data_IF_566922664670
#
_entry.id   IF_566922664670
#
_cell.length_a   1.000
_cell.length_b   1.000
_cell.length_c   1.000
_cell.angle_alpha   90.00
_cell.angle_beta   90.00
_cell.angle_gamma   90.00
#
_symmetry.space_group_name_H-M   'P 1'
#
loop_
_entity.id
_entity.type
_entity.pdbx_description
1 polymer ?
#
# COMPACT_ATOMS: atom_id res chain seq x y z
N UNK A 1 -12.18 -10.69 -8.52
CA UNK A 1 -10.89 -10.61 -8.46
C UNK A 1 -9.89 -11.06 -7.56
N UNK A 2 -8.60 -11.71 -7.70
CA UNK A 2 -7.97 -12.41 -6.56
C UNK A 2 -6.92 -11.63 -6.05
N UNK A 3 -6.78 -11.32 -5.16
CA UNK A 3 -5.80 -10.47 -4.42
C UNK A 3 -4.96 -11.51 -3.15
N UNK A 4 -3.50 -11.35 -2.98
CA UNK A 4 -2.43 -11.90 -1.97
C UNK A 4 -2.60 -10.62 -1.02
N UNK A 5 -3.00 -10.87 0.00
CA UNK A 5 -2.54 -9.90 1.36
C UNK A 5 -1.77 -10.57 2.29
N UNK A 6 -0.34 -9.97 1.90
CA UNK A 6 0.98 -10.15 3.12
C UNK A 6 0.23 -9.16 4.32
N UNK A 7 0.53 -10.28 5.02
CA UNK A 7 0.42 -9.79 6.56
C UNK A 7 1.69 -9.40 7.37
N UNK A 8 1.74 -7.81 7.79
CA UNK A 8 3.20 -7.53 8.11
C UNK A 8 2.85 -7.58 9.99
N UNK A 9 1.92 -8.76 10.48
CA UNK A 9 1.78 -8.79 11.92
C UNK A 9 0.63 -7.58 12.61
N UNK A 10 -0.52 -6.75 11.41
CA UNK A 10 -0.68 -5.90 12.00
C UNK A 10 -2.23 -6.06 12.37
N UNK A 11 -2.82 -5.59 13.56
CA UNK A 11 -3.76 -5.77 14.29
C UNK A 11 -5.26 -5.60 13.15
N UNK A 12 -4.74 -4.73 12.27
CA UNK A 12 -5.64 -4.54 11.17
C UNK A 12 -5.62 -4.97 9.73
N UNK A 13 -4.86 -5.90 9.77
CA UNK A 13 -4.77 -6.99 8.78
C UNK A 13 -6.18 -7.80 8.50
N UNK A 14 -7.28 -7.86 9.27
CA UNK A 14 -8.14 -8.43 8.99
C UNK A 14 -9.39 -7.56 8.66
N UNK A 15 -9.02 -6.08 9.07
CA UNK A 15 -10.31 -5.00 8.23
C UNK A 15 -9.70 -4.73 6.94
N UNK A 16 -8.26 -4.97 6.53
CA UNK A 16 -8.14 -5.11 5.43
C UNK A 16 -8.37 -6.08 4.65
N UNK A 17 -8.46 -6.80 4.75
CA UNK A 17 -9.46 -8.53 4.03
C UNK A 17 -10.58 -8.53 3.94
N UNK A 18 -11.45 -7.83 5.01
CA UNK A 18 -12.69 -7.49 4.53
C UNK A 18 -13.31 -6.51 3.58
N UNK A 19 -12.31 -5.71 3.81
CA UNK A 19 -12.70 -4.50 2.89
C UNK A 19 -12.02 -4.86 1.26
N UNK A 20 -11.12 -5.96 1.26
CA UNK A 20 -10.99 -5.99 -0.20
C UNK A 20 -11.50 -7.25 -0.46
N UNK A 21 -12.26 -8.19 -0.07
CA UNK A 21 -13.43 -9.17 -0.16
C UNK A 21 -14.39 -8.32 -0.99
N UNK A 22 -15.08 -7.13 0.23
CA UNK A 22 -16.23 -6.73 -0.41
C UNK A 22 -16.25 -5.79 -1.62
N UNK A 23 -14.46 -5.39 -2.39
CA UNK A 23 -14.93 -4.51 -3.01
C UNK A 23 -14.57 -5.61 -4.49
N UNK A 24 -13.93 -6.81 -4.24
CA UNK A 24 -13.64 -7.71 -5.32
C UNK A 24 -14.42 -8.56 -5.65
N UNK A 25 -15.31 -8.94 -4.36
CA UNK A 25 -15.94 -9.93 -4.53
C UNK A 25 -15.44 -11.31 -4.45
N UNK A 26 -14.60 -11.17 -3.95
CA UNK A 26 -13.74 -12.58 -3.46
C UNK A 26 -12.29 -12.66 -2.77
N UNK A 27 -12.62 -13.21 -1.65
CA UNK A 27 -11.69 -12.96 -0.17
C UNK A 27 -10.20 -13.52 -0.63
N UNK A 28 -9.39 -12.08 -0.06
CA UNK A 28 -7.99 -12.36 -0.47
C UNK A 28 -7.30 -13.96 -0.16
N UNK A 29 -6.44 -14.17 -0.85
CA UNK A 29 -5.64 -15.02 0.07
C UNK A 29 -4.70 -14.43 1.10
N UNK A 30 -4.08 -14.57 2.24
CA UNK A 30 -3.42 -13.92 3.59
C UNK A 30 -2.29 -15.08 3.79
N UNK A 31 -0.94 -13.48 3.35
CA UNK A 31 0.52 -14.90 4.23
C UNK A 31 0.89 -13.83 4.83
N UNK A 32 1.67 -14.61 5.80
CA UNK A 32 2.34 -13.81 6.51
C UNK A 32 4.01 -13.56 5.61
N UNK A 33 4.37 -12.27 6.77
CA UNK A 33 5.49 -11.72 5.68
C UNK A 33 6.78 -12.78 5.54
N UNK A 34 6.69 -13.74 6.72
CA UNK A 34 7.69 -14.51 7.15
C UNK A 34 7.39 -15.95 6.67
N UNK A 35 6.21 -16.42 5.91
CA UNK A 35 5.77 -17.53 6.05
C UNK A 35 5.75 -18.44 5.05
N UNK A 36 5.84 -17.53 3.46
CA UNK A 36 6.27 -18.59 2.43
C UNK A 36 7.56 -17.13 1.35
N UNK A 37 8.21 -17.92 1.30
CA UNK A 37 9.81 -17.43 0.05
C UNK A 37 8.91 -16.70 -0.96
N UNK A 38 9.77 -15.67 -1.80
CA UNK A 38 9.46 -15.04 -3.21
C UNK A 38 8.88 -16.48 -4.09
N UNK A 39 9.72 -17.41 -4.01
CA UNK A 39 9.73 -18.51 -4.98
C UNK A 39 8.31 -19.44 -4.85
N UNK A 40 7.99 -19.06 -3.61
CA UNK A 40 6.65 -20.06 -3.23
C UNK A 40 5.39 -18.96 -3.40
N UNK A 41 5.69 -17.44 -3.59
CA UNK A 41 4.56 -17.15 -3.76
C UNK A 41 4.11 -16.47 -5.29
N UNK A 42 5.44 -17.20 -6.04
CA UNK A 42 5.28 -16.96 -7.54
C UNK A 42 3.99 -17.57 -8.04
N UNK A 43 3.73 -19.25 -7.69
CA UNK A 43 3.05 -19.81 -7.96
C UNK A 43 1.49 -19.50 -8.10
N UNK A 44 1.11 -18.66 -7.10
CA UNK A 44 -0.39 -18.02 -6.43
C UNK A 44 -0.73 -17.57 -7.54
N UNK A 45 -2.04 -18.21 -7.77
CA UNK A 45 -3.02 -17.56 -8.85
C UNK A 45 -3.70 -16.10 -8.74
N UNK A 46 -2.89 -15.06 -8.64
CA UNK A 46 -3.43 -13.85 -7.98
C UNK A 46 -3.72 -12.61 -9.06
N UNK A 47 -4.39 -11.35 -9.09
CA UNK A 47 -4.36 -10.59 -9.94
C UNK A 47 -3.50 -9.34 -9.77
N UNK A 48 -3.57 -9.34 -7.81
CA UNK A 48 -2.39 -7.93 -7.76
C UNK A 48 -2.16 -8.63 -6.15
N UNK A 49 -1.64 -7.23 -5.55
CA UNK A 49 -0.80 -7.63 -4.21
C UNK A 49 -1.16 -6.85 -3.62
N UNK A 50 -1.47 -7.04 -2.08
CA UNK A 50 -1.81 -5.67 -1.21
C UNK A 50 -0.83 -5.84 0.25
N UNK A 51 0.32 -5.02 0.79
CA UNK A 51 1.09 -5.36 1.28
C UNK A 51 0.17 -4.68 2.63
N UNK A 52 0.24 -5.16 3.68
CA UNK A 52 -0.34 -4.74 5.15
C UNK A 52 0.17 -3.53 5.52
N UNK A 53 -0.55 -2.72 6.24
CA UNK A 53 0.82 -1.98 7.66
C UNK A 53 1.44 -3.11 8.32
N UNK A 54 2.15 -2.48 9.19
CA UNK A 54 2.52 -3.52 10.65
C UNK A 54 3.96 -2.16 11.73
N UNK A 55 4.50 -2.92 12.29
CA UNK A 55 5.05 -2.86 13.32
C UNK A 55 6.71 -2.58 12.63
N UNK A 56 7.51 -1.89 13.48
CA UNK A 56 8.78 -1.96 12.85
C UNK A 56 9.12 -1.10 11.62
N UNK A 57 10.14 -1.15 11.05
CA UNK A 57 10.91 -0.19 9.76
C UNK A 57 11.07 -1.10 8.64
N UNK A 58 11.32 -0.55 7.72
CA UNK A 58 11.26 -1.44 6.38
C UNK A 58 12.91 -1.56 5.78
N UNK A 59 13.71 -0.91 6.86
CA UNK A 59 15.01 -1.06 6.70
C UNK A 59 15.41 -2.48 7.43
N UNK A 60 14.43 -2.83 7.89
CA UNK A 60 14.87 -3.89 8.88
C UNK A 60 13.97 -5.61 7.76
N UNK A 61 14.83 -6.27 7.24
CA UNK A 61 14.63 -7.25 6.51
C UNK A 61 13.33 -7.91 7.51
N UNK A 62 13.56 -8.30 8.90
CA UNK A 62 12.64 -8.98 9.70
C UNK A 62 11.18 -8.37 9.96
N UNK A 63 11.22 -7.28 9.84
CA UNK A 63 10.27 -6.57 9.47
C UNK A 63 8.96 -6.64 8.41
N UNK A 64 9.65 -7.01 7.39
CA UNK A 64 8.81 -6.61 6.42
C UNK A 64 9.07 -8.03 5.19
N UNK A 65 9.76 -8.99 5.76
CA UNK A 65 9.95 -10.04 4.79
C UNK A 65 10.02 -10.20 3.29
N UNK A 66 9.64 -10.91 2.81
CA UNK A 66 8.85 -11.17 1.69
C UNK A 66 8.49 -10.11 0.98
N UNK A 67 7.60 -9.11 1.87
CA UNK A 67 7.53 -7.55 1.08
C UNK A 67 8.31 -7.32 0.20
N UNK A 68 9.47 -6.99 0.59
CA UNK A 68 10.79 -6.14 0.03
C UNK A 68 10.85 -7.16 -1.45
N UNK A 69 11.24 -8.43 -1.75
CA UNK A 69 10.92 -9.46 -2.71
C UNK A 69 9.66 -9.05 -3.58
N UNK A 70 8.57 -8.96 -2.96
CA UNK A 70 7.19 -8.66 -4.14
C UNK A 70 7.24 -7.22 -4.61
N UNK A 71 7.90 -6.09 -3.83
CA UNK A 71 8.60 -4.76 -4.31
C UNK A 71 9.34 -4.73 -5.59
N UNK A 72 10.20 -5.65 -5.33
CA UNK A 72 11.41 -5.64 -5.95
C UNK A 72 11.42 -6.20 -7.57
N UNK A 73 10.58 -7.16 -7.53
CA UNK A 73 10.64 -8.21 -8.57
C UNK A 73 9.07 -8.72 -8.96
N UNK A 74 7.82 -8.34 -8.69
CA UNK A 74 6.24 -8.48 -8.76
C UNK A 74 6.54 -7.46 -10.16
N UNK A 75 5.78 -7.79 -11.19
CA UNK A 75 5.10 -7.65 -12.06
C UNK A 75 3.42 -6.93 -12.46
N UNK A 76 3.53 -7.67 -10.80
CA UNK A 76 1.55 -7.40 -10.29
C UNK A 76 1.22 -6.24 -9.85
N UNK A 77 0.46 -5.32 -10.17
CA UNK A 77 -0.40 -4.31 -9.35
C UNK A 77 0.22 -4.88 -7.89
N UNK A 78 0.43 -3.50 -7.13
CA UNK A 78 1.40 -3.94 -5.52
C UNK A 78 0.87 -2.40 -5.46
N UNK A 79 -0.06 -2.68 -3.99
CA UNK A 79 -0.28 -1.44 -3.45
C UNK A 79 0.43 -1.61 -1.76
N UNK A 80 0.94 -0.98 -1.45
CA UNK A 80 1.72 -1.22 0.02
C UNK A 80 0.89 0.02 1.04
N UNK A 81 0.36 -0.58 1.99
CA UNK A 81 -0.47 0.71 3.56
C UNK A 81 1.01 0.00 4.52
N UNK A 82 1.05 1.76 5.00
CA UNK A 82 1.77 2.32 6.20
C UNK A 82 3.09 1.62 5.40
N UNK A 83 3.50 0.96 6.35
CA UNK A 83 5.07 0.13 6.61
C UNK A 83 4.93 -0.44 4.83
N UNK A 84 3.92 -0.87 3.77
CA UNK A 84 4.00 -1.35 2.90
C UNK A 84 4.12 -0.43 1.77
N UNK A 85 3.68 1.17 2.29
CA UNK A 85 4.00 2.33 1.84
C UNK A 85 5.69 3.12 1.69
N UNK A 86 6.06 2.78 3.07
CA UNK A 86 7.31 3.08 3.70
C UNK A 86 8.40 2.06 2.86
N UNK A 87 8.13 0.85 2.83
CA UNK A 87 8.56 -0.49 2.30
C UNK A 87 9.12 0.20 0.58
N UNK A 88 8.29 0.83 0.43
CA UNK A 88 8.16 0.94 -1.19
C UNK A 88 9.44 2.27 -1.68
N UNK A 89 8.67 3.56 -0.88
CA UNK A 89 9.70 4.03 -0.58
C UNK A 89 11.38 3.39 -0.48
N UNK A 90 11.10 2.69 0.40
CA UNK A 90 13.10 2.71 0.65
C UNK A 90 13.66 1.58 -0.25
N UNK A 91 13.01 0.64 -1.09
CA UNK A 91 13.46 -0.22 -1.87
C UNK A 91 13.77 0.21 -3.19
N UNK A 92 13.33 1.55 -3.05
CA UNK A 92 13.79 2.71 -4.86
C UNK A 92 14.55 3.75 -4.06
N UNK A 93 15.15 3.46 -2.92
CA UNK A 93 16.24 5.08 -2.57
C UNK A 93 15.90 5.75 -2.01
N UNK A 94 14.56 5.88 -1.77
CA UNK A 94 13.74 6.94 -0.86
C UNK A 94 14.23 6.77 0.20
N UNK A 95 14.20 8.26 1.33
CA UNK A 95 14.16 8.21 2.48
C UNK A 95 13.19 7.45 4.01
N UNK A 96 13.35 6.89 4.81
CA UNK A 96 12.71 7.17 5.41
C UNK A 96 12.32 7.41 7.01
N UNK A 97 11.90 8.46 7.69
CA UNK A 97 12.26 9.53 8.78
C UNK A 97 11.54 9.53 10.07
N UNK A 98 11.94 10.09 11.00
CA UNK A 98 10.86 10.22 12.06
C UNK A 98 10.11 11.05 11.29
N UNK A 99 9.01 11.19 11.61
CA UNK A 99 7.55 11.69 11.75
C UNK A 99 8.02 12.72 12.42
N UNK A 100 7.27 14.45 11.74
CA UNK A 100 7.47 15.43 12.69
C UNK A 100 6.54 15.71 14.14
N UNK A 101 5.48 14.49 13.76
CA UNK A 101 4.65 14.15 15.27
C UNK A 101 4.15 13.24 14.99
N UNK A 102 4.63 12.30 15.77
CA UNK A 102 3.80 10.85 16.33
C UNK A 102 2.38 10.85 16.02
N UNK A 103 1.25 9.94 15.00
CA UNK A 103 0.39 9.74 14.82
C UNK A 103 -0.39 8.33 15.88
N UNK A 104 -1.61 8.71 16.15
CA UNK A 104 -1.71 7.42 16.67
C UNK A 104 -3.33 7.77 16.47
N UNK A 105 -4.10 6.78 15.96
CA UNK A 105 -5.33 6.95 15.74
C UNK A 105 -5.90 8.35 15.58
N UNK A 106 -5.09 9.25 15.00
CA UNK A 106 -5.57 10.68 14.55
C UNK A 106 -6.37 10.80 13.16
N UNK A 107 -6.61 11.91 13.11
CA UNK A 107 -7.87 11.76 11.52
C UNK A 107 -6.79 13.39 11.01
N UNK A 108 -6.39 13.16 10.09
CA UNK A 108 -5.42 14.08 8.91
C UNK A 108 -6.56 14.73 7.28
N UNK A 109 -7.06 15.79 7.34
CA UNK A 109 -6.92 15.98 5.78
C UNK A 109 -6.28 15.40 5.01
N UNK A 110 -6.32 15.27 3.34
CA UNK A 110 -5.31 14.90 2.92
C UNK A 110 -6.20 15.00 1.40
N UNK A 111 -5.40 16.23 0.82
CA UNK A 111 -5.01 16.38 -0.26
C UNK A 111 -4.50 15.44 -1.35
N UNK A 112 -4.49 15.78 -2.68
CA UNK A 112 -3.63 14.59 -3.76
C UNK A 112 -4.25 14.89 -5.26
N UNK A 113 -3.33 14.46 -5.60
CA UNK A 113 -3.26 14.73 -7.13
C UNK A 113 -4.66 14.52 -8.37
N UNK A 114 -5.76 14.14 -7.47
CA UNK A 114 -6.93 13.59 -8.21
C UNK A 114 -7.08 12.53 -9.31
N UNK A 115 -6.08 11.72 -9.49
CA UNK A 115 -5.85 10.60 -10.21
C UNK A 115 -5.07 9.28 -9.53
N UNK A 116 -5.24 8.18 -10.60
CA UNK A 116 -5.25 7.07 -10.35
C UNK A 116 -6.03 6.59 -8.81
N UNK A 117 -5.54 5.92 -7.54
CA UNK A 117 -5.41 5.69 -6.79
C UNK A 117 -6.81 6.47 -5.90
N UNK A 118 -6.71 8.16 -6.32
CA UNK A 118 -7.68 9.22 -5.76
C UNK A 118 -8.35 9.59 -7.22
N UNK A 119 -8.84 9.13 -7.92
CA UNK A 119 -9.58 9.09 -8.96
C UNK A 119 -11.03 8.94 -8.11
N UNK A 120 -12.26 10.51 -8.06
CA UNK A 120 -13.14 10.96 -8.02
C UNK A 120 -13.22 10.91 -6.07
N UNK A 121 -12.24 11.08 -5.34
CA UNK A 121 -12.30 11.23 -3.83
C UNK A 121 -12.31 12.61 -4.22
N UNK A 122 -12.65 13.33 -3.33
CA UNK A 122 -12.54 14.50 -2.65
C UNK A 122 -11.55 15.37 -2.17
N UNK A 123 -11.29 16.51 -2.49
CA UNK A 123 -9.71 17.08 -1.50
C UNK A 123 -9.97 17.04 -0.35
N UNK A 124 -8.86 16.97 0.43
CA UNK A 124 -9.44 17.28 1.90
C UNK A 124 -9.75 16.00 2.82
N UNK A 125 -10.20 15.09 2.47
CA UNK A 125 -11.21 13.86 2.91
C UNK A 125 -10.42 13.50 4.16
N UNK A 126 -11.11 12.93 5.05
CA UNK A 126 -10.35 12.77 6.54
C UNK A 126 -9.64 11.36 6.34
N UNK A 127 -8.87 11.14 6.74
CA UNK A 127 -8.40 9.75 6.99
C UNK A 127 -6.89 9.49 8.31
N UNK A 128 -7.14 8.14 8.90
CA UNK A 128 -6.63 7.62 9.87
C UNK A 128 -5.38 7.29 9.62
N UNK A 129 -4.50 8.41 10.74
CA UNK A 129 -2.89 7.61 10.82
C UNK A 129 -2.33 7.39 11.87
N UNK A 130 -1.71 6.17 11.82
CA UNK A 130 -1.08 5.33 13.00
C UNK A 130 0.43 4.99 12.79
N UNK A 131 0.73 6.32 12.64
CA UNK A 131 2.60 6.07 12.27
C UNK A 131 3.73 7.07 13.18
N UNK A 132 4.57 6.59 13.70
CA UNK A 132 5.74 7.59 13.93
C UNK A 132 6.97 8.00 12.76
N UNK A 133 6.75 7.17 11.53
CA UNK A 133 8.22 6.91 10.36
C UNK A 133 7.07 7.39 9.32
N UNK A 134 7.99 8.33 8.37
CA UNK A 134 7.19 8.67 7.37
C UNK A 134 8.45 8.68 6.39
N UNK A 135 7.48 9.06 4.62
CA UNK A 135 8.77 8.97 3.93
C UNK A 135 9.26 10.53 3.34
N UNK A 136 10.62 10.52 3.84
CA UNK A 136 11.34 11.86 3.33
C UNK A 136 11.56 12.11 1.72
N UNK A 137 12.61 12.23 1.48
CA UNK A 137 13.37 12.84 0.38
C UNK A 137 13.03 11.57 -0.77
N UNK A 138 12.18 11.61 -1.92
CA UNK A 138 12.07 10.45 -3.04
C UNK A 138 13.04 10.24 -3.93
N UNK A 139 13.25 9.38 -4.68
CA UNK A 139 14.33 9.17 -5.99
C UNK A 139 12.91 9.57 -7.04
N UNK A 140 13.68 10.26 -8.80
CA UNK A 140 13.20 10.55 -9.50
C UNK A 140 11.90 9.03 -9.70
N UNK A 141 12.06 7.74 -9.62
CA UNK A 141 11.22 7.35 -10.15
C UNK A 141 10.02 7.37 -9.28
N UNK A 142 9.66 7.70 -7.76
CA UNK A 142 8.58 8.16 -7.34
C UNK A 142 8.15 9.23 -8.17
N UNK A 143 6.55 9.13 -7.31
CA UNK A 143 6.02 10.96 -7.16
C UNK A 143 4.91 10.41 -6.22
N UNK A 144 4.64 11.92 -6.02
CA UNK A 144 3.99 11.69 -4.44
C UNK A 144 2.57 12.04 -5.35
N UNK A 145 1.72 11.60 -4.46
CA UNK A 145 0.10 11.96 -5.09
C UNK A 145 -1.07 12.04 -4.06
N UNK A 146 -0.35 12.27 -2.68
CA UNK A 146 -1.48 12.58 -2.25
C UNK A 146 -0.75 13.23 -0.90
N UNK A 147 -0.71 14.27 0.34
CA UNK A 147 -0.11 14.61 0.94
C UNK A 147 -1.03 15.81 1.97
N UNK A 148 -0.55 15.77 3.36
CA UNK A 148 -1.15 17.03 4.12
C UNK A 148 -1.12 18.40 4.08
N UNK A 149 -1.48 19.07 4.99
CA UNK A 149 -1.49 19.93 5.13
C UNK A 149 -0.09 20.90 5.51
N UNK A 150 0.55 20.31 6.02
CA UNK A 150 2.13 20.20 6.50
C UNK A 150 2.92 19.38 6.02
N UNK A 151 2.88 19.33 4.65
CA UNK A 151 3.60 18.74 3.75
C UNK A 151 4.19 17.57 4.09
N UNK A 152 3.52 16.52 4.58
CA UNK A 152 3.84 14.87 5.00
C UNK A 152 3.29 14.38 3.89
N UNK A 153 4.14 13.39 3.38
CA UNK A 153 3.95 12.61 1.99
C UNK A 153 2.50 11.18 2.71
N UNK A 154 1.65 11.04 1.88
CA UNK A 154 0.74 10.38 2.20
C UNK A 154 0.44 9.43 1.00
N UNK A 155 0.70 9.89 -0.20
CA UNK A 155 0.22 8.92 -1.09
C UNK A 155 1.58 8.39 -1.88
N UNK A 156 2.08 7.89 -2.57
CA UNK A 156 3.33 7.72 -3.77
C UNK A 156 3.09 6.59 -4.83
N UNK A 157 3.55 6.95 -5.82
CA UNK A 157 3.44 6.04 -7.31
C UNK A 157 4.61 5.70 -8.13
N UNK A 158 5.15 4.65 -8.36
CA UNK A 158 6.33 4.45 -9.16
C UNK A 158 5.58 4.58 -10.50
N UNK A 159 6.84 5.67 -11.60
CA UNK A 159 6.14 5.71 -12.11
C UNK A 159 6.06 4.79 -14.01
N UNK A 160 6.47 4.00 -13.82
CA UNK A 160 6.76 2.86 -14.58
C UNK A 160 6.33 1.48 -13.98
N UNK A 161 6.61 1.42 -12.52
CA UNK A 161 5.72 0.05 -12.50
C UNK A 161 4.29 -0.11 -11.83
N UNK A 162 3.69 -0.71 -11.53
CA UNK A 162 1.84 -0.56 -11.38
C UNK A 162 2.48 -0.92 -10.34
N UNK A 163 3.10 -0.17 -9.09
CA UNK A 163 3.06 0.04 -7.33
C UNK A 163 3.22 1.58 -7.03
N UNK A 164 2.05 1.56 -6.13
CA UNK A 164 1.21 2.42 -5.64
C UNK A 164 1.48 2.05 -3.83
N UNK A 165 1.99 3.38 -3.34
CA UNK A 165 1.65 3.26 -1.73
C UNK A 165 1.03 4.41 -0.66
N UNK A 166 0.53 4.79 0.13
CA UNK A 166 -0.52 4.77 0.74
C UNK A 166 -0.18 5.03 2.47
N UNK A 167 0.14 6.41 3.29
CA UNK A 167 0.82 6.40 4.46
C UNK A 167 -0.44 6.15 5.31
N UNK A 168 -1.92 6.09 5.12
CA UNK A 168 -2.71 6.29 5.81
C UNK A 168 -3.13 4.90 5.91
N UNK A 169 -4.05 4.95 6.64
CA UNK A 169 -5.45 3.32 6.62
C UNK A 169 -6.68 3.40 6.32
N UNK A 170 -6.41 3.02 4.73
CA UNK A 170 -7.98 2.84 4.02
C UNK A 170 -8.81 1.95 5.15
N UNK A 171 -8.88 1.21 5.68
CA UNK A 171 -9.41 -0.30 5.99
C UNK A 171 -10.03 -0.03 7.01
N UNK A 172 -9.59 1.63 8.00
CA UNK A 172 -10.13 2.03 8.93
C UNK A 172 -11.50 2.77 8.86
N UNK A 173 -12.04 2.30 9.77
CA UNK A 173 -13.51 2.70 9.68
C UNK A 173 -13.76 4.81 9.63
N UNK A 174 -13.03 5.44 10.24
CA UNK A 174 -12.67 6.43 10.27
C UNK A 174 -12.14 6.86 8.95
N UNK A 175 -11.96 6.12 8.33
CA UNK A 175 -11.06 6.84 6.54
C UNK A 175 -12.26 6.84 5.66
N UNK A 176 -12.81 8.21 5.54
CA UNK A 176 -13.02 8.36 4.41
C UNK A 176 -13.11 7.89 3.13
N UNK A 177 -13.90 7.78 2.26
CA UNK A 177 -13.56 6.85 0.77
C UNK A 177 -12.42 5.77 0.63
N UNK A 178 -11.94 5.08 1.78
CA UNK A 178 -10.86 3.86 1.97
C UNK A 178 -11.62 3.32 0.92
N UNK A 179 -13.09 2.24 0.68
CA UNK A 179 -13.83 1.72 0.31
C UNK A 179 -13.77 2.18 -1.61
N UNK A 180 -13.52 3.65 -1.90
CA UNK A 180 -13.34 4.30 -3.37
C UNK A 180 -11.72 4.03 -3.98
N UNK A 181 -10.86 4.18 -2.78
CA UNK A 181 -9.22 4.10 -2.99
C UNK A 181 -9.13 2.59 -2.89
N UNK A 182 -9.91 1.43 -2.59
CA UNK A 182 -9.60 0.23 -3.01
C UNK A 182 -10.34 -0.46 -4.28
N UNK A 183 -11.05 0.46 -4.77
CA UNK A 183 -11.75 0.12 -5.67
C UNK A 183 -11.41 1.10 -7.12
N UNK A 184 -10.52 1.76 -6.93
CA UNK A 184 -9.37 2.32 -7.66
C UNK A 184 -8.52 1.92 -8.00
N UNK A 185 -7.53 0.66 -6.99
CA UNK A 185 -6.27 -0.09 -6.93
C UNK A 185 -7.01 -1.27 -7.98
N UNK A 186 -8.54 -1.95 -7.73
CA UNK A 186 -8.65 -2.71 -8.48
C UNK A 186 -8.86 -2.75 -9.84
N UNK A 187 -9.15 -1.57 -10.34
CA UNK A 187 -9.57 -0.92 -11.80
C UNK A 187 -8.36 -0.69 -11.94
N UNK A 188 -7.20 -0.28 -11.58
CA UNK A 188 -5.74 -0.07 -12.09
C UNK A 188 -5.43 -1.49 -12.92
N UNK A 189 -5.42 -2.57 -11.50
CA UNK A 189 -5.18 -3.48 -11.51
C UNK A 189 -5.96 -3.88 -13.03
N UNK A 190 -7.72 -3.81 -13.20
CA UNK A 190 -7.72 -4.42 -14.44
C UNK A 190 -6.94 -3.74 -15.78
N UNK A 191 -6.73 -2.82 -15.55
CA UNK A 191 -6.37 -2.12 -17.18
C UNK A 191 -4.91 -2.10 -16.97
N UNK A 192 -4.15 -2.82 -16.40
CA UNK A 192 -2.79 -3.59 -16.85
C UNK A 192 -3.03 -4.67 -17.47
N UNK A 193 -4.27 -5.24 -17.24
CA UNK A 193 -4.28 -6.53 -18.18
C UNK A 193 -3.86 -7.96 -17.30
N UNK A 194 -4.90 -8.98 -18.08
CA UNK A 194 -3.81 -10.11 -17.33
C UNK A 194 -2.44 -10.46 -16.97
N UNK A 195 -1.89 -10.81 -16.24
CA UNK A 195 -0.10 -10.78 -16.52
C UNK A 195 -0.18 -11.83 -17.50
N UNK A 196 1.09 -11.39 -17.99
CA UNK A 196 1.29 -12.37 -19.31
C UNK A 196 1.64 -13.45 -18.91
N UNK A 197 1.20 -15.04 -19.40
CA UNK A 197 1.14 -16.17 -19.10
C UNK A 197 2.55 -16.36 -19.49
N UNK A 198 2.57 -17.13 -17.73
CA UNK A 198 4.52 -17.39 -17.62
C UNK A 198 4.32 -18.96 -17.69
N UNK A 199 5.63 -18.92 -19.36
CA UNK A 199 5.75 -20.11 -19.95
C UNK A 199 6.79 -20.87 -19.25
#
# INVERSE_FOLDING_TARGET
MRTLLIDNYDSFTFNLFHLLGEVNGDEPVVVRNDELSWSELTPLAVDNIVISPGPGRPEHARDVGVSLDVLQRSELPVLGVCLGHQALAHITGGAVEHAPEVMHGRLSPIDHDGRGLFAGIPQGFAAVRYHSLVVGALPAELRVTAWTLDDVVMGIEHRTRPLWGVQFHPESILTEHGRTLLRNFRDLTRAQGPPAARG
#
